data_IF_544939298029
#
_entry.id   IF_544939298029
#
_cell.length_a   1.000
_cell.length_b   1.000
_cell.length_c   1.000
_cell.angle_alpha   90.00
_cell.angle_beta   90.00
_cell.angle_gamma   90.00
#
_symmetry.space_group_name_H-M   'P 1'
#
loop_
_entity.id
_entity.type
_entity.pdbx_description
1 polymer ?
#
# COMPACT_ATOMS: atom_id res chain seq x y z
N UNK A 1 13.65 -3.91 -19.61
CA UNK A 1 14.28 -2.42 -19.51
C UNK A 1 13.51 -2.09 -20.71
N UNK A 2 13.72 -2.28 -22.26
CA UNK A 2 12.97 -1.90 -23.62
C UNK A 2 11.54 -2.43 -23.64
N UNK A 3 11.28 -3.79 -23.04
CA UNK A 3 9.81 -4.26 -23.50
C UNK A 3 9.19 -3.44 -22.01
N UNK A 4 9.58 -3.58 -21.03
CA UNK A 4 8.84 -2.49 -19.68
C UNK A 4 8.61 -1.20 -19.99
N UNK A 5 9.06 -0.36 -20.91
CA UNK A 5 8.95 0.87 -21.56
C UNK A 5 7.66 1.20 -22.51
N UNK A 6 8.01 0.17 -23.55
CA UNK A 6 6.78 -0.15 -24.28
C UNK A 6 5.31 -0.75 -23.54
N UNK A 7 5.46 -1.55 -22.86
CA UNK A 7 4.61 -1.68 -22.37
C UNK A 7 3.68 -0.44 -21.59
N UNK A 8 4.28 0.25 -21.07
CA UNK A 8 3.81 1.30 -20.32
C UNK A 8 3.69 2.82 -21.07
N UNK A 9 4.13 2.96 -21.92
CA UNK A 9 3.94 3.58 -23.19
C UNK A 9 2.36 3.21 -23.83
N UNK A 10 2.18 1.94 -23.95
CA UNK A 10 0.99 1.58 -23.72
C UNK A 10 -0.28 1.49 -23.21
N UNK A 11 0.12 1.03 -21.99
CA UNK A 11 -0.61 1.20 -20.62
C UNK A 11 -1.26 3.04 -20.32
N UNK A 12 -0.27 3.88 -20.08
CA UNK A 12 -0.30 5.43 -19.70
C UNK A 12 -1.26 5.82 -20.91
N UNK A 13 -1.94 6.15 -21.95
CA UNK A 13 -3.05 6.45 -22.61
C UNK A 13 -4.18 6.12 -22.24
N UNK A 14 -4.15 4.76 -21.80
CA UNK A 14 -5.37 3.90 -21.23
C UNK A 14 -6.00 4.48 -19.92
N UNK A 15 -4.77 4.24 -18.97
CA UNK A 15 -5.01 5.68 -18.19
C UNK A 15 -5.68 6.71 -17.73
N UNK A 16 -4.64 7.22 -18.22
CA UNK A 16 -4.79 8.81 -18.55
C UNK A 16 -6.66 9.18 -19.53
N UNK A 17 -6.84 8.02 -20.14
CA UNK A 17 -8.15 8.29 -20.83
C UNK A 17 -9.11 8.09 -19.46
N UNK A 18 -9.00 7.17 -18.82
CA UNK A 18 -9.59 6.46 -17.54
C UNK A 18 -9.87 7.36 -16.58
N UNK A 19 -8.66 8.25 -15.87
CA UNK A 19 -8.50 9.17 -15.12
C UNK A 19 -9.56 10.37 -15.46
N UNK A 20 -9.73 10.70 -16.90
CA UNK A 20 -10.11 11.92 -17.56
C UNK A 20 -11.91 11.66 -17.53
N UNK A 21 -12.30 10.48 -17.79
CA UNK A 21 -13.50 9.59 -17.72
C UNK A 21 -13.79 9.44 -16.36
N UNK A 22 -13.04 9.86 -15.47
CA UNK A 22 -13.66 9.66 -13.85
C UNK A 22 -13.53 10.87 -13.45
N UNK A 23 -13.35 12.07 -14.09
CA UNK A 23 -13.43 13.31 -13.43
C UNK A 23 -14.61 13.96 -13.91
N UNK A 24 -15.04 12.87 -15.08
CA UNK A 24 -16.88 13.32 -15.89
C UNK A 24 -17.86 12.73 -15.19
N UNK A 25 -17.40 11.10 -15.53
CA UNK A 25 -18.61 10.53 -14.58
C UNK A 25 -18.09 9.33 -13.74
N UNK A 26 -17.48 10.07 -12.87
CA UNK A 26 -16.63 8.74 -11.74
C UNK A 26 -17.80 7.25 -11.56
N UNK A 27 -19.01 7.33 -11.64
CA UNK A 27 -19.61 5.95 -11.49
C UNK A 27 -19.76 5.37 -12.56
N UNK A 28 -19.79 5.68 -13.75
CA UNK A 28 -19.40 5.01 -15.24
C UNK A 28 -17.97 4.44 -15.28
N UNK A 29 -17.19 5.42 -14.70
CA UNK A 29 -15.96 4.98 -15.01
C UNK A 29 -14.98 4.08 -14.65
N UNK A 30 -15.79 3.94 -13.23
CA UNK A 30 -15.22 3.02 -11.88
C UNK A 30 -15.72 1.72 -12.60
N UNK A 31 -16.99 1.73 -13.22
CA UNK A 31 -17.18 0.31 -13.23
C UNK A 31 -16.48 0.00 -15.12
N UNK A 32 -16.02 1.07 -15.91
CA UNK A 32 -15.44 0.91 -16.60
C UNK A 32 -14.13 0.43 -16.61
N UNK A 33 -13.60 0.88 -15.59
CA UNK A 33 -11.86 0.40 -14.73
C UNK A 33 -12.04 -1.02 -14.76
N UNK A 34 -13.21 -1.49 -14.01
CA UNK A 34 -13.27 -2.84 -13.43
C UNK A 34 -13.07 -3.79 -14.89
N UNK A 35 -14.43 -3.87 -15.39
CA UNK A 35 -14.69 -4.50 -16.77
C UNK A 35 -13.16 -4.37 -17.84
N UNK A 36 -12.74 -3.14 -17.84
CA UNK A 36 -11.39 -3.38 -18.32
C UNK A 36 -10.50 -4.36 -18.06
N UNK A 37 -10.37 -4.33 -16.69
CA UNK A 37 -9.52 -4.95 -15.86
C UNK A 37 -9.65 -6.66 -16.01
N UNK A 38 -11.05 -7.00 -15.44
CA UNK A 38 -11.80 -8.27 -16.26
C UNK A 38 -11.44 -8.52 -17.62
N UNK A 39 -10.99 -7.58 -18.79
CA UNK A 39 -10.89 -8.19 -20.47
C UNK A 39 -9.80 -8.31 -20.36
N UNK A 40 -8.44 -8.68 -19.82
CA UNK A 40 -7.05 -8.48 -19.75
C UNK A 40 -6.97 -10.44 -19.87
N UNK A 41 -6.79 -10.96 -20.55
CA UNK A 41 -6.73 -12.46 -20.99
C UNK A 41 -6.18 -13.12 -20.26
N UNK A 42 -4.85 -12.46 -19.86
CA UNK A 42 -3.72 -12.98 -19.37
C UNK A 42 -3.98 -12.45 -17.60
N UNK A 43 -4.83 -12.26 -16.69
CA UNK A 43 -5.13 -11.89 -15.41
C UNK A 43 -4.84 -12.76 -14.70
N UNK A 44 -3.95 -13.70 -14.02
CA UNK A 44 -4.24 -14.23 -12.83
C UNK A 44 -4.39 -13.39 -11.95
N UNK A 45 -4.77 -12.48 -11.86
CA UNK A 45 -5.86 -12.11 -10.63
C UNK A 45 -6.55 -12.82 -10.12
N UNK A 46 -7.18 -13.25 -9.33
CA UNK A 46 -7.71 -14.87 -8.93
C UNK A 46 -9.07 -13.70 -9.16
N UNK A 47 -9.99 -14.59 -9.54
CA UNK A 47 -11.25 -14.45 -10.20
C UNK A 47 -12.37 -13.68 -8.89
N UNK A 48 -11.82 -13.99 -7.82
CA UNK A 48 -12.01 -13.67 -6.45
C UNK A 48 -11.92 -12.05 -6.11
N UNK A 49 -11.01 -11.52 -6.19
CA UNK A 49 -10.83 -10.28 -6.44
C UNK A 49 -11.29 -9.32 -7.13
N UNK A 50 -11.72 -9.73 -8.50
CA UNK A 50 -12.81 -9.30 -9.51
C UNK A 50 -14.18 -9.39 -9.21
N UNK A 51 -14.58 -10.65 -8.69
CA UNK A 51 -15.95 -10.28 -8.05
C UNK A 51 -16.54 -9.66 -6.92
N UNK A 52 -15.32 -9.31 -6.46
CA UNK A 52 -15.41 -8.63 -5.22
C UNK A 52 -15.21 -6.92 -5.39
N UNK A 53 -14.39 -6.55 -6.35
CA UNK A 53 -14.74 -5.38 -7.20
C UNK A 53 -16.08 -4.76 -7.79
N UNK A 54 -16.55 -6.31 -8.78
CA UNK A 54 -18.15 -6.20 -9.35
C UNK A 54 -18.73 -5.86 -8.35
N UNK A 55 -18.47 -6.77 -7.41
CA UNK A 55 -20.22 -6.45 -6.17
C UNK A 55 -20.20 -5.37 -5.34
N UNK A 56 -19.16 -4.75 -5.05
CA UNK A 56 -18.99 -3.41 -4.58
C UNK A 56 -19.34 -2.21 -5.57
N UNK A 57 -19.66 -2.61 -7.23
CA UNK A 57 -20.23 -1.79 -8.01
C UNK A 57 -21.41 -2.08 -7.99
N UNK A 58 -22.03 -3.31 -8.36
CA UNK A 58 -23.44 -3.89 -7.96
C UNK A 58 -24.75 -2.96 -7.13
N UNK A 59 -23.29 -2.47 -6.33
CA UNK A 59 -24.61 -1.44 -4.69
C UNK A 59 -24.76 -0.23 -5.37
N UNK A 60 -25.74 0.02 -5.74
CA UNK A 60 -26.26 1.66 -6.19
C UNK A 60 -26.11 2.42 -4.60
N UNK A 61 -26.80 1.97 -3.43
CA UNK A 61 -26.17 3.08 -2.47
C UNK A 61 -24.56 3.07 -1.77
N UNK A 62 -23.75 1.95 -2.29
CA UNK A 62 -22.46 2.43 -1.68
C UNK A 62 -21.54 3.58 -1.61
N UNK A 63 -21.36 3.28 -0.13
CA UNK A 63 -20.48 4.63 0.20
C UNK A 63 -19.05 4.58 -0.85
N UNK A 64 -18.63 4.06 -1.52
CA UNK A 64 -17.78 4.21 -2.23
C UNK A 64 -17.99 4.97 -4.02
N UNK A 65 -18.97 5.18 -3.75
CA UNK A 65 -19.26 6.47 -4.54
C UNK A 65 -18.37 7.60 -4.41
N UNK A 66 -18.75 7.96 -2.81
CA UNK A 66 -18.65 9.22 -2.14
C UNK A 66 -17.28 9.29 -2.24
N UNK A 67 -16.52 8.20 -1.69
CA UNK A 67 -15.11 7.88 -1.65
C UNK A 67 -14.41 8.61 -2.88
N UNK A 68 -14.99 7.80 -4.31
CA UNK A 68 -14.18 8.49 -5.57
C UNK A 68 -14.62 9.98 -5.75
N UNK A 69 -15.57 10.30 -5.74
CA UNK A 69 -16.19 11.84 -5.47
C UNK A 69 -15.38 12.58 -4.51
N UNK A 70 -15.22 11.90 -3.29
CA UNK A 70 -13.75 12.68 -2.44
C UNK A 70 -12.43 12.63 -3.51
N UNK A 71 -11.74 11.50 -3.46
CA UNK A 71 -10.24 11.21 -4.48
C UNK A 71 -10.78 12.67 -5.61
N UNK A 72 -11.57 12.42 -6.26
CA UNK A 72 -11.66 13.33 -7.71
C UNK A 72 -11.56 14.64 -7.25
N UNK A 73 -12.47 15.29 -6.25
CA UNK A 73 -12.18 16.36 -5.79
C UNK A 73 -11.15 16.95 -5.25
N UNK A 74 -10.29 16.45 -4.64
CA UNK A 74 -9.38 17.06 -4.02
C UNK A 74 -7.69 16.96 -4.89
N UNK A 75 -7.69 15.32 -4.90
CA UNK A 75 -6.20 14.80 -5.47
C UNK A 75 -5.66 15.38 -6.65
N UNK A 76 -4.39 16.04 -6.54
CA UNK A 76 -3.98 15.79 -8.07
C UNK A 76 -3.96 14.69 -8.93
N UNK A 77 -4.56 14.36 -10.17
CA UNK A 77 -4.44 13.15 -10.94
C UNK A 77 -3.17 12.96 -11.34
N UNK A 78 -2.27 13.17 -11.35
CA UNK A 78 -0.60 12.81 -11.47
C UNK A 78 -0.56 12.24 -10.43
N UNK A 79 -0.82 12.11 -9.16
CA UNK A 79 -0.43 11.02 -7.90
C UNK A 79 -1.06 9.84 -7.82
N UNK A 80 -2.24 10.20 -8.44
CA UNK A 80 -3.02 8.85 -8.79
C UNK A 80 -2.83 7.91 -9.44
N UNK A 81 -2.63 9.06 -11.35
CA UNK A 81 -1.98 8.10 -12.09
C UNK A 81 -0.48 7.19 -11.61
N UNK A 82 0.49 7.86 -11.13
CA UNK A 82 1.80 7.34 -11.16
C UNK A 82 1.76 6.76 -9.96
N UNK A 83 1.36 6.71 -8.86
CA UNK A 83 1.22 5.70 -8.11
C UNK A 83 0.21 4.00 -8.54
N UNK A 84 -0.66 4.60 -9.29
CA UNK A 84 -1.55 3.24 -9.74
C UNK A 84 -0.55 2.47 -10.99
N UNK A 85 0.09 3.62 -11.78
CA UNK A 85 1.01 2.82 -12.32
C UNK A 85 2.25 1.65 -12.36
N UNK A 86 2.69 2.78 -11.28
CA UNK A 86 3.65 1.39 -10.05
C UNK A 86 2.99 0.21 -9.30
N UNK A 87 2.33 0.74 -8.96
CA UNK A 87 1.40 -0.85 -7.95
C UNK A 87 0.94 -1.38 -8.89
N UNK A 88 -0.30 -1.07 -9.75
CA UNK A 88 -0.67 -2.20 -10.49
C UNK A 88 0.04 -2.56 -11.87
N UNK A 89 0.49 -1.93 -12.58
CA UNK A 89 1.57 -2.54 -13.90
C UNK A 89 2.80 -3.21 -13.25
N UNK A 90 3.85 -1.95 -12.35
CA UNK A 90 5.23 -2.31 -11.86
C UNK A 90 5.21 -3.44 -11.19
N UNK A 91 4.55 -3.67 -10.24
CA UNK A 91 4.76 -4.34 -8.74
C UNK A 91 3.78 -5.16 -9.30
N UNK A 92 2.40 -5.36 -9.77
CA UNK A 92 1.58 -6.15 -10.00
C UNK A 92 1.79 -7.29 -11.08
N UNK A 93 2.13 -6.92 -11.77
CA UNK A 93 2.47 -7.07 -13.37
C UNK A 93 4.09 -7.69 -13.80
N UNK A 94 5.27 -6.62 -14.34
CA UNK A 94 6.16 -6.62 -14.40
C UNK A 94 7.14 -7.29 -13.19
N UNK A 95 7.24 -6.42 -12.12
CA UNK A 95 7.58 -7.19 -10.63
C UNK A 95 7.22 -8.64 -10.54
N UNK A 96 5.41 -8.84 -10.22
CA UNK A 96 5.05 -10.56 -10.00
C UNK A 96 5.56 -11.49 -11.02
N UNK A 97 6.27 -11.11 -12.21
CA UNK A 97 6.51 -12.20 -13.02
C UNK A 97 7.82 -12.17 -12.95
N UNK A 98 8.95 -11.81 -12.48
CA UNK A 98 10.36 -11.14 -12.04
C UNK A 98 10.31 -12.26 -10.58
N UNK A 99 9.67 -12.17 -9.60
CA UNK A 99 9.29 -12.59 -8.52
C UNK A 99 9.32 -13.91 -8.95
N UNK A 100 8.14 -14.41 -9.39
CA UNK A 100 7.85 -15.92 -9.53
C UNK A 100 8.87 -16.73 -10.39
N UNK A 101 9.53 -15.68 -11.30
CA UNK A 101 11.03 -16.46 -11.99
C UNK A 101 11.96 -16.79 -10.75
N UNK A 102 12.67 -15.73 -10.06
CA UNK A 102 13.28 -16.00 -9.16
C UNK A 102 13.24 -16.57 -7.94
N UNK A 103 11.77 -16.64 -7.28
CA UNK A 103 11.60 -17.33 -6.57
C UNK A 103 11.90 -18.81 -7.01
N UNK A 104 11.36 -19.30 -8.22
CA UNK A 104 11.38 -20.90 -8.10
C UNK A 104 13.13 -20.85 -8.74
N UNK A 105 13.89 -20.35 -9.02
CA UNK A 105 15.44 -20.42 -9.59
C UNK A 105 16.13 -20.07 -8.41
N UNK A 106 15.47 -19.92 -7.33
CA UNK A 106 16.62 -19.80 -6.40
C UNK A 106 15.99 -20.26 -5.09
N UNK A 107 15.08 -20.97 -5.38
CA UNK A 107 14.10 -22.06 -4.07
C UNK A 107 13.75 -21.49 -2.61
N UNK A 108 13.38 -20.36 -3.17
CA UNK A 108 12.86 -19.44 -1.75
C UNK A 108 11.76 -18.47 -2.29
N UNK A 109 10.81 -17.72 -1.25
CA UNK A 109 9.80 -16.94 -1.59
C UNK A 109 10.46 -15.89 -1.35
N UNK A 110 10.03 -14.38 -2.62
CA UNK A 110 10.28 -13.40 -2.59
C UNK A 110 8.45 -12.65 -2.51
N UNK A 111 8.65 -11.68 -1.30
CA UNK A 111 7.59 -10.92 -1.31
C UNK A 111 6.98 -10.00 -2.27
N UNK A 112 5.82 -9.86 -2.03
CA UNK A 112 6.12 -8.73 -2.98
C UNK A 112 5.39 -7.03 -2.77
N UNK A 113 5.75 -7.50 -1.39
CA UNK A 113 5.64 -5.91 -0.98
C UNK A 113 6.33 -6.14 0.17
N UNK A 114 7.63 -4.97 0.46
CA UNK A 114 8.37 -5.25 1.65
C UNK A 114 8.43 -4.34 2.28
N UNK A 115 8.05 -4.35 3.87
CA UNK A 115 8.17 -3.31 4.66
C UNK A 115 9.28 -2.81 5.18
N UNK A 116 9.57 -1.57 5.55
CA UNK A 116 10.89 -1.15 5.90
C UNK A 116 10.68 -0.52 7.01
N UNK A 117 11.05 -0.49 8.35
CA UNK A 117 10.84 0.72 9.12
C UNK A 117 12.13 1.55 9.27
N UNK A 118 12.67 3.04 8.70
CA UNK A 118 13.30 3.64 8.61
C UNK A 118 13.32 5.31 9.42
N UNK A 119 14.91 5.53 9.66
CA UNK A 119 14.85 7.18 10.06
C UNK A 119 15.59 7.26 9.37
N UNK A 120 15.95 9.16 9.50
CA UNK A 120 17.19 9.74 8.98
C UNK A 120 18.45 9.03 9.19
N UNK A 121 18.89 8.33 10.60
CA UNK A 121 20.02 7.83 10.28
C UNK A 121 20.67 6.26 9.55
N UNK A 122 19.40 5.80 8.87
CA UNK A 122 19.35 4.53 8.36
C UNK A 122 19.13 4.61 7.34
N UNK A 123 18.53 6.30 6.37
CA UNK A 123 18.15 6.37 5.20
C UNK A 123 19.24 5.40 4.18
N UNK A 124 20.32 5.17 4.24
CA UNK A 124 21.61 4.88 3.30
C UNK A 124 20.72 3.22 3.64
N UNK A 125 21.01 2.31 4.62
CA UNK A 125 20.59 1.13 4.68
C UNK A 125 18.90 1.02 3.50
N UNK A 126 18.26 1.80 3.62
CA UNK A 126 16.92 1.64 3.46
C UNK A 126 17.25 2.09 1.63
N UNK A 127 17.51 3.07 1.30
CA UNK A 127 18.33 2.88 -0.32
C UNK A 127 19.10 1.84 -1.04
N UNK A 128 19.76 1.34 0.06
CA UNK A 128 20.54 0.02 -0.58
C UNK A 128 19.54 -1.56 -0.63
N UNK A 129 18.71 -1.43 0.45
CA UNK A 129 17.33 -2.12 0.68
C UNK A 129 16.05 -2.24 -0.71
N UNK A 130 16.11 -1.02 -0.66
CA UNK A 130 15.31 -0.85 -2.25
C UNK A 130 15.80 -1.09 -3.56
N UNK A 131 17.06 -0.55 -3.64
CA UNK A 131 17.98 -1.28 -4.58
C UNK A 131 18.15 -2.67 -5.17
N UNK A 132 18.40 -3.52 -3.69
CA UNK A 132 18.21 -5.05 -4.00
C UNK A 132 16.68 -5.85 -4.25
N UNK A 133 16.09 -4.73 -4.02
CA UNK A 133 14.42 -5.32 -3.96
C UNK A 133 13.98 -5.35 -5.43
N UNK A 134 14.19 -4.30 -5.74
CA UNK A 134 14.02 -3.82 -7.48
C UNK A 134 14.84 -4.91 -8.03
N UNK A 135 15.74 -5.14 -7.84
CA UNK A 135 16.42 -6.35 -8.73
C UNK A 135 16.10 -7.75 -8.66
N UNK A 136 14.88 -8.17 -7.41
CA UNK A 136 14.02 -9.27 -7.14
C UNK A 136 12.77 -9.25 -7.90
N UNK A 137 12.27 -7.72 -8.12
CA UNK A 137 10.99 -7.57 -8.98
C UNK A 137 9.94 -7.27 -7.75
N UNK A 138 10.82 -6.29 -6.85
CA UNK A 138 9.59 -5.95 -5.44
C UNK A 138 9.80 -4.13 -6.13
N UNK A 139 8.69 -3.98 -6.18
CA UNK A 139 8.58 -2.24 -6.85
C UNK A 139 7.24 -1.88 -6.00
N UNK A 140 6.59 -2.36 -5.08
CA UNK A 140 5.95 -1.84 -3.70
C UNK A 140 6.40 -1.74 -2.35
N UNK A 141 6.72 -0.44 -1.52
CA UNK A 141 7.21 -0.30 -0.59
C UNK A 141 6.02 0.20 0.52
N UNK A 142 6.01 -0.40 1.76
CA UNK A 142 5.69 0.48 2.80
C UNK A 142 6.54 0.65 3.41
N UNK A 143 6.69 1.93 3.57
CA UNK A 143 7.86 2.57 4.40
C UNK A 143 7.25 2.94 6.23
N UNK A 144 8.12 2.92 6.82
CA UNK A 144 7.52 3.38 8.45
C UNK A 144 8.98 4.47 8.91
N UNK A 145 8.09 5.57 8.96
CA UNK A 145 9.33 6.93 9.03
C UNK A 145 8.68 7.44 10.22
N UNK A 146 8.62 7.56 11.40
CA UNK A 146 7.46 8.43 12.10
C UNK A 146 7.79 9.95 12.17
N UNK A 147 8.73 10.32 11.45
CA UNK A 147 9.26 11.69 11.78
C UNK A 147 9.92 11.70 10.26
N UNK A 148 9.09 12.23 9.22
CA UNK A 148 9.65 12.16 7.71
C UNK A 148 10.65 13.05 7.80
N UNK A 149 11.77 12.52 7.22
CA UNK A 149 12.83 13.02 6.47
C UNK A 149 13.42 13.49 5.28
N UNK A 150 14.38 14.49 4.80
CA UNK A 150 14.32 14.73 3.52
C UNK A 150 15.45 13.67 2.66
N UNK A 151 15.87 12.89 3.50
CA UNK A 151 16.28 11.36 2.96
C UNK A 151 15.59 10.95 2.66
N UNK A 152 14.51 10.31 3.40
CA UNK A 152 13.27 9.77 3.24
C UNK A 152 12.75 10.20 1.49
N UNK A 153 12.53 11.11 1.85
CA UNK A 153 11.52 11.85 0.39
C UNK A 153 12.38 11.76 -0.69
N UNK A 154 13.87 12.05 -0.31
CA UNK A 154 15.03 11.72 -1.81
C UNK A 154 14.97 10.44 -2.13
N UNK A 155 14.56 9.17 -1.02
CA UNK A 155 14.70 8.31 -1.36
C UNK A 155 13.44 7.67 -2.24
N UNK A 156 12.34 8.36 -1.95
CA UNK A 156 10.97 8.08 -2.57
C UNK A 156 11.11 8.65 -4.23
N UNK A 157 11.60 10.00 -3.96
CA UNK A 157 11.59 10.55 -5.24
C UNK A 157 12.76 9.87 -6.37
N UNK A 158 13.68 9.33 -5.60
CA UNK A 158 14.68 8.80 -6.92
C UNK A 158 13.98 7.12 -7.13
N UNK A 159 13.42 6.70 -6.89
CA UNK A 159 12.78 5.65 -7.18
C UNK A 159 11.30 5.59 -7.85
N UNK A 160 11.31 6.71 -8.50
CA UNK A 160 10.00 6.76 -9.03
C UNK A 160 8.88 5.85 -9.49
N UNK A 161 9.69 4.96 -10.40
CA UNK A 161 9.12 3.79 -10.71
C UNK A 161 8.41 2.78 -9.59
N UNK A 162 8.31 2.71 -8.71
CA UNK A 162 8.26 2.09 -7.17
C UNK A 162 7.02 3.03 -6.74
N UNK A 163 5.77 2.38 -6.03
CA UNK A 163 4.72 2.33 -5.50
C UNK A 163 5.18 2.68 -4.07
N UNK A 164 5.15 3.55 -3.24
CA UNK A 164 5.29 3.90 -1.84
C UNK A 164 3.85 4.08 -0.90
N UNK A 165 3.64 3.13 0.49
CA UNK A 165 3.10 3.87 1.18
C UNK A 165 3.68 4.36 2.47
N UNK A 166 4.18 5.42 2.41
CA UNK A 166 4.73 6.00 3.59
C UNK A 166 3.52 6.15 5.06
N UNK A 167 4.02 5.16 6.02
CA UNK A 167 3.60 5.34 7.29
C UNK A 167 4.07 6.41 8.10
N UNK A 168 3.24 7.51 8.92
CA UNK A 168 3.95 8.53 9.37
C UNK A 168 3.21 8.81 10.82
N UNK A 169 3.78 9.73 11.53
CA UNK A 169 2.85 10.09 12.66
C UNK A 169 2.33 12.06 12.09
N UNK A 170 1.04 11.97 12.23
CA UNK A 170 0.78 13.46 12.11
C UNK A 170 0.80 14.72 12.42
N UNK A 171 1.35 14.44 13.43
CA UNK A 171 2.56 15.79 13.50
C UNK A 171 3.42 16.00 13.05
N UNK A 172 4.30 15.30 12.10
CA UNK A 172 5.09 15.34 11.37
C UNK A 172 4.75 15.95 10.07
N UNK A 173 3.37 16.37 10.04
CA UNK A 173 2.73 16.58 8.79
C UNK A 173 2.87 18.40 9.28
N UNK A 174 3.47 18.82 8.14
CA UNK A 174 4.20 20.54 8.07
C UNK A 174 3.84 20.97 6.95
N UNK A 175 4.30 22.57 6.31
CA UNK A 175 4.51 23.32 5.37
C UNK A 175 5.82 22.67 4.65
N UNK A 176 6.80 22.75 5.88
CA UNK A 176 8.21 21.94 5.39
C UNK A 176 8.21 20.55 4.90
N UNK A 177 7.04 19.67 5.71
CA UNK A 177 7.44 18.02 4.70
C UNK A 177 6.26 18.24 3.50
N UNK A 178 5.32 18.93 3.41
CA UNK A 178 4.37 19.19 2.38
C UNK A 178 5.53 19.82 1.27
N UNK A 179 6.26 20.69 1.19
CA UNK A 179 7.10 21.12 0.15
C UNK A 179 8.09 20.20 -0.46
N UNK A 180 8.79 18.91 1.03
CA UNK A 180 9.24 18.01 0.37
C UNK A 180 8.84 16.88 -0.77
N UNK A 181 7.65 16.61 -0.62
CA UNK A 181 6.90 15.96 -1.43
C UNK A 181 6.04 16.61 -2.44
N UNK A 182 6.29 17.84 -2.78
CA UNK A 182 5.57 18.69 -3.70
C UNK A 182 5.86 18.05 -5.66
N UNK A 183 7.33 17.30 -5.81
CA UNK A 183 7.28 16.37 -6.71
C UNK A 183 7.15 15.56 -6.85
N UNK A 184 6.85 14.67 -6.08
CA UNK A 184 6.59 13.18 -5.40
C UNK A 184 5.53 12.78 -5.90
N UNK A 185 5.17 11.61 -7.15
CA UNK A 185 3.75 11.57 -7.43
C UNK A 185 3.43 10.28 -7.03
N UNK A 186 4.60 9.24 -6.74
CA UNK A 186 4.19 7.74 -6.30
C UNK A 186 4.15 7.40 -4.92
N UNK A 187 3.80 7.81 -4.05
CA UNK A 187 3.29 8.10 -2.72
C UNK A 187 2.15 8.18 -2.19
N UNK A 188 1.61 7.44 -1.43
CA UNK A 188 0.39 7.43 -0.60
C UNK A 188 0.76 7.79 1.06
N UNK A 189 0.65 8.36 1.52
CA UNK A 189 1.14 9.03 2.97
C UNK A 189 0.13 8.31 4.10
N UNK A 190 0.11 7.72 5.11
CA UNK A 190 -0.68 7.35 5.60
C UNK A 190 -0.53 7.82 7.40
N UNK A 191 -0.93 8.34 8.06
CA UNK A 191 -0.85 9.14 9.22
C UNK A 191 -2.04 8.62 10.35
N UNK A 192 -1.07 9.09 11.03
CA UNK A 192 -1.33 8.19 12.66
C UNK A 192 -1.18 9.41 13.78
N UNK A 193 -2.46 9.81 14.64
CA UNK A 193 -1.93 10.81 15.88
C UNK A 193 -3.32 11.05 16.58
N UNK A 194 -3.19 11.62 17.31
CA UNK A 194 -4.85 12.18 18.14
C UNK A 194 -5.28 12.60 17.30
N UNK A 195 -6.49 13.10 18.10
CA UNK A 195 -7.94 13.55 16.76
C UNK A 195 -7.37 15.45 16.19
N UNK A 196 -6.63 16.28 17.21
CA UNK A 196 -6.40 17.35 16.83
C UNK A 196 -5.17 17.14 16.07
N UNK A 197 -4.09 16.60 15.68
CA UNK A 197 -3.46 16.22 14.86
C UNK A 197 -3.85 15.76 13.97
N UNK A 198 -4.76 14.87 13.63
CA UNK A 198 -5.40 14.46 12.28
C UNK A 198 -5.83 15.14 11.51
N UNK A 199 -7.05 16.13 12.75
CA UNK A 199 -7.67 17.08 11.89
C UNK A 199 -6.53 18.54 10.89
N UNK A 200 -5.70 18.94 11.96
CA UNK A 200 -4.74 19.47 11.24
C UNK A 200 -3.72 18.90 10.05
N UNK A 201 -3.27 18.04 9.83
CA UNK A 201 -2.60 17.07 9.02
C UNK A 201 -3.43 16.79 7.73
N UNK A 202 -4.64 16.28 7.55
CA UNK A 202 -5.35 15.58 7.05
C UNK A 202 -6.12 17.12 6.00
N UNK A 203 -6.39 18.38 6.93
CA UNK A 203 -6.77 19.23 6.32
C UNK A 203 -5.25 20.39 5.24
N UNK A 204 -4.37 19.98 6.09
CA UNK A 204 -3.40 20.30 5.05
C UNK A 204 -3.11 19.51 4.08
N UNK A 205 -2.72 18.01 4.21
CA UNK A 205 -2.82 17.12 3.04
C UNK A 205 -3.72 17.42 1.98
N UNK A 206 -4.86 17.62 2.28
CA UNK A 206 -6.14 17.87 1.56
C UNK A 206 -5.79 19.26 0.59
N UNK A 207 -5.40 20.47 1.08
CA UNK A 207 -5.19 21.57 0.69
C UNK A 207 -4.54 21.74 -0.23
N UNK A 208 -3.36 20.60 0.13
CA UNK A 208 -2.04 20.62 -0.86
C UNK A 208 -2.54 19.27 -2.17
N UNK A 209 -3.33 19.28 -2.09
CA UNK A 209 -3.90 18.25 -3.15
C UNK A 209 -3.06 16.43 -3.08
N UNK A 210 -2.40 15.90 -1.83
CA UNK A 210 -1.85 15.18 -1.43
C UNK A 210 -2.27 13.62 -1.47
N UNK A 211 -1.64 12.51 -1.96
CA UNK A 211 -2.94 11.23 -1.91
C UNK A 211 -2.58 10.66 -0.31
N UNK A 212 -3.46 10.50 0.07
CA UNK A 212 -3.45 10.56 1.82
C UNK A 212 -4.00 9.17 2.24
N UNK A 213 -4.05 8.53 3.38
CA UNK A 213 -4.61 7.75 4.04
C UNK A 213 -5.00 7.87 5.48
N UNK A 214 -5.36 7.31 6.83
CA UNK A 214 -4.87 7.20 7.79
C UNK A 214 -4.86 5.46 7.95
N UNK A 215 -4.04 5.50 9.52
CA UNK A 215 -3.85 4.33 9.71
C UNK A 215 -4.26 4.30 11.63
N UNK A 216 -3.95 3.26 11.76
CA UNK A 216 -4.65 2.74 13.43
C UNK A 216 -3.93 1.42 13.90
N UNK A 217 -3.83 1.38 14.94
CA UNK A 217 -2.72 0.33 15.73
C UNK A 217 -3.39 -0.62 16.26
N UNK A 218 -3.55 -2.14 16.38
CA UNK A 218 -4.32 -3.10 16.52
C UNK A 218 -3.14 -3.97 17.73
N UNK A 219 -3.97 -4.53 18.40
CA UNK A 219 -3.27 -5.97 19.17
C UNK A 219 -4.51 -6.42 20.34
N UNK A 220 -4.39 -7.26 21.44
CA UNK A 220 -4.81 -8.44 21.61
C UNK A 220 -6.22 -7.38 22.71
N UNK A 221 -5.99 -6.78 23.45
CA UNK A 221 -6.77 -5.79 24.25
C UNK A 221 -7.62 -5.12 23.42
N UNK A 222 -7.31 -4.13 22.28
CA UNK A 222 -7.83 -3.01 21.92
C UNK A 222 -8.68 -3.66 20.47
N UNK A 223 -8.34 -4.88 19.68
CA UNK A 223 -8.72 -5.42 18.38
C UNK A 223 -10.35 -5.35 18.27
N UNK A 224 -11.16 -5.21 19.15
CA UNK A 224 -12.88 -5.27 19.32
C UNK A 224 -13.26 -4.28 19.01
N UNK A 225 -12.56 -3.04 19.70
CA UNK A 225 -12.61 -1.70 19.57
C UNK A 225 -12.37 -0.86 18.38
N UNK A 226 -11.94 -1.55 17.49
CA UNK A 226 -11.79 -0.84 15.85
C UNK A 226 -12.60 -0.96 15.38
N UNK A 227 -13.69 -2.01 15.36
CA UNK A 227 -14.99 -2.08 14.71
C UNK A 227 -16.21 -1.46 15.24
N UNK A 228 -16.20 -0.67 16.71
CA UNK A 228 -17.12 -0.03 16.81
C UNK A 228 -17.57 0.54 15.97
N UNK A 229 -18.46 0.76 16.02
CA UNK A 229 -19.33 1.99 14.95
C UNK A 229 -18.98 3.35 15.54
N UNK A 230 -18.73 4.13 16.69
CA UNK A 230 -18.46 4.86 16.93
C UNK A 230 -16.85 5.37 16.45
N UNK A 231 -15.89 4.44 16.65
CA UNK A 231 -14.65 4.77 15.82
C UNK A 231 -14.46 4.37 14.38
N UNK A 232 -15.52 3.61 13.53
CA UNK A 232 -15.24 3.66 12.13
C UNK A 232 -16.18 4.86 11.86
N UNK A 233 -16.64 5.46 12.20
CA UNK A 233 -17.56 6.92 11.98
C UNK A 233 -16.45 8.23 12.35
N UNK A 234 -15.41 8.02 13.32
CA UNK A 234 -14.79 8.87 13.78
C UNK A 234 -13.93 8.62 12.66
N UNK A 235 -13.22 7.23 11.93
CA UNK A 235 -12.13 7.26 11.18
C UNK A 235 -12.99 8.25 9.33
N UNK A 236 -14.31 8.45 9.21
CA UNK A 236 -14.66 8.80 8.53
C UNK A 236 -14.63 10.53 8.49
N UNK A 237 -14.43 11.24 9.20
CA UNK A 237 -14.25 11.97 9.22
C UNK A 237 -12.44 12.81 8.78
N UNK A 238 -11.80 11.68 8.97
CA UNK A 238 -10.57 11.77 8.51
C UNK A 238 -9.42 10.84 7.46
N UNK A 239 -10.42 10.39 7.15
CA UNK A 239 -10.12 9.52 6.01
C UNK A 239 -10.63 9.55 4.50
N UNK A 240 -9.82 9.61 3.55
CA UNK A 240 -9.97 10.35 2.33
C UNK A 240 -9.99 8.91 1.26
N UNK A 241 -9.58 7.89 1.66
CA UNK A 241 -8.85 6.94 1.01
C UNK A 241 -9.25 5.69 1.55
N UNK A 242 -8.37 5.64 2.27
CA UNK A 242 -7.93 3.97 3.37
C UNK A 242 -7.75 4.32 4.88
N UNK A 243 -8.30 3.05 5.01
CA UNK A 243 -8.01 3.08 6.79
C UNK A 243 -7.11 1.71 6.71
N UNK A 244 -6.16 1.82 6.82
CA UNK A 244 -5.33 0.79 7.09
C UNK A 244 -5.12 0.37 9.05
N UNK A 245 -5.24 -0.75 8.92
CA UNK A 245 -5.40 -1.30 10.59
C UNK A 245 -3.97 -2.20 10.94
N UNK A 246 -2.87 -1.75 11.72
CA UNK A 246 -1.58 -2.44 11.68
C UNK A 246 -1.45 -3.29 12.97
N UNK A 247 -1.12 -4.47 12.63
CA UNK A 247 -1.01 -5.02 14.23
C UNK A 247 0.40 -4.51 14.46
N UNK A 248 0.20 -4.51 16.31
CA UNK A 248 1.44 -4.43 16.65
C UNK A 248 1.88 -5.55 17.09
N UNK A 249 3.41 -5.62 17.02
CA UNK A 249 4.29 -7.43 16.70
C UNK A 249 3.59 -8.06 18.17
N UNK A 250 3.18 -8.19 19.29
CA UNK A 250 2.69 -9.03 19.69
C UNK A 250 0.84 -9.17 19.79
N UNK A 251 0.10 -9.25 18.31
CA UNK A 251 -0.26 -9.80 18.46
C UNK A 251 -0.62 -11.52 18.13
N UNK A 252 -1.62 -11.99 18.88
CA UNK A 252 -2.29 -13.39 18.92
C UNK A 252 -2.67 -14.02 17.56
N UNK A 253 -2.93 -14.73 17.14
CA UNK A 253 -3.53 -15.42 15.61
C UNK A 253 -4.76 -15.36 15.95
N UNK A 254 -5.68 -15.40 17.01
CA UNK A 254 -7.15 -15.13 17.55
C UNK A 254 -7.26 -13.61 16.73
N UNK A 255 -6.34 -12.52 16.88
CA UNK A 255 -7.00 -11.27 17.03
C UNK A 255 -6.49 -10.68 15.49
N UNK A 256 -5.35 -11.62 14.76
CA UNK A 256 -5.28 -11.68 13.84
C UNK A 256 -6.33 -12.43 12.40
N UNK A 257 -6.73 -13.04 12.98
CA UNK A 257 -7.69 -13.64 12.36
C UNK A 257 -9.51 -13.14 12.78
N UNK A 258 -9.72 -12.74 13.69
CA UNK A 258 -10.70 -11.91 13.88
C UNK A 258 -10.52 -10.07 13.50
N UNK A 259 -9.64 -9.88 12.96
CA UNK A 259 -9.54 -8.40 12.30
C UNK A 259 -9.59 -8.97 10.95
N UNK A 260 -8.70 -9.67 10.35
CA UNK A 260 -9.24 -10.03 8.79
C UNK A 260 -10.51 -10.01 8.48
N UNK A 261 -11.40 -10.90 9.76
CA UNK A 261 -12.43 -11.65 9.07
C UNK A 261 -13.66 -9.94 9.24
N UNK A 262 -13.45 -9.03 9.69
CA UNK A 262 -13.96 -7.91 10.12
C UNK A 262 -14.04 -6.76 9.41
N UNK A 263 -12.29 -6.99 9.01
CA UNK A 263 -12.40 -5.73 7.78
C UNK A 263 -12.91 -6.25 6.91
N UNK A 264 -13.14 -7.17 6.14
CA UNK A 264 -13.78 -7.82 5.35
C UNK A 264 -15.16 -7.67 5.75
N UNK A 265 -15.59 -7.80 6.83
CA UNK A 265 -17.46 -7.46 6.70
C UNK A 265 -17.31 -5.97 6.10
N UNK A 266 -16.06 -5.24 7.29
CA UNK A 266 -16.53 -3.62 6.90
C UNK A 266 -16.49 -3.44 5.11
N UNK A 267 -15.50 -3.81 4.36
CA UNK A 267 -15.56 -3.73 3.17
C UNK A 267 -16.57 -3.93 2.84
N UNK A 268 -17.51 -5.36 2.76
CA UNK A 268 -18.25 -6.45 2.17
C UNK A 268 -19.84 -5.50 2.34
N UNK A 269 -19.84 -4.60 3.52
CA UNK A 269 -20.94 -3.64 3.77
C UNK A 269 -21.04 -2.06 3.16
N UNK A 270 -20.21 -1.56 2.68
CA UNK A 270 -19.82 -0.19 1.80
C UNK A 270 -20.56 0.22 2.60
N UNK A 271 -20.29 0.92 3.81
CA UNK A 271 -20.95 1.87 4.61
C UNK A 271 -20.33 2.92 4.94
N UNK A 272 -19.10 3.48 4.31
CA UNK A 272 -17.92 3.91 5.15
C UNK A 272 -17.54 4.45 3.76
N UNK A 273 -16.68 5.69 3.91
CA UNK A 273 -16.75 6.41 2.13
C UNK A 273 -15.15 6.19 2.63
N UNK A 274 -14.52 5.32 2.67
CA UNK A 274 -12.82 4.57 2.88
C UNK A 274 -13.01 3.27 2.75
N UNK A 275 -11.72 2.55 2.17
CA UNK A 275 -11.46 1.42 2.02
C UNK A 275 -10.98 0.75 3.10
N UNK A 276 -11.49 0.18 4.34
CA UNK A 276 -10.56 -0.92 5.17
C UNK A 276 -10.34 -1.69 4.70
N UNK A 277 -8.37 -1.66 5.30
CA UNK A 277 -7.43 -2.64 4.86
C UNK A 277 -7.01 -2.90 6.79
N UNK A 278 -6.57 -4.46 6.71
CA UNK A 278 -5.76 -4.90 7.71
C UNK A 278 -4.88 -5.45 7.11
N UNK A 279 -3.73 -4.78 6.97
CA UNK A 279 -2.25 -4.63 6.73
C UNK A 279 -1.80 -5.47 6.39
N UNK A 280 -1.67 -6.81 7.90
CA UNK A 280 -0.89 -7.91 7.56
C UNK A 280 -1.51 -8.41 6.47
N UNK A 281 -3.41 -9.47 7.27
CA UNK A 281 -3.66 -10.36 6.37
C UNK A 281 -4.23 -10.32 5.33
N UNK A 282 -4.27 -8.76 4.45
CA UNK A 282 -4.46 -8.44 3.54
C UNK A 282 -3.23 -8.30 2.70
N UNK A 283 -1.82 -7.99 2.87
CA UNK A 283 -0.86 -7.98 2.13
C UNK A 283 -0.85 -9.52 1.95
N UNK A 284 -0.38 -10.41 2.86
CA UNK A 284 -0.42 -12.01 2.47
C UNK A 284 -1.45 -12.48 1.64
N UNK A 285 -2.80 -12.08 1.82
CA UNK A 285 -3.95 -12.04 0.79
C UNK A 285 -3.09 -11.97 -0.66
N UNK A 286 -2.97 -10.47 -0.87
CA UNK A 286 -2.25 -10.20 -1.91
C UNK A 286 -1.22 -10.55 -2.86
N UNK A 287 -0.04 -11.13 -1.57
CA UNK A 287 1.16 -11.92 -1.94
C UNK A 287 0.75 -12.83 -2.62
N UNK A 288 -0.03 -14.23 -1.88
CA UNK A 288 -0.05 -15.16 -2.60
C UNK A 288 -1.37 -15.33 -4.07
N UNK A 289 -2.10 -14.21 -4.17
CA UNK A 289 -2.65 -13.55 -5.61
C UNK A 289 -1.36 -13.28 -6.60
N UNK A 290 -0.20 -12.45 -6.23
CA UNK A 290 0.07 -12.01 -7.40
C UNK A 290 1.35 -13.11 -7.08
N UNK A 291 2.40 -13.23 -6.29
CA UNK A 291 3.23 -14.47 -6.06
C UNK A 291 3.39 -15.60 -6.36
N UNK A 292 2.51 -16.23 -5.86
CA UNK A 292 1.82 -17.82 -5.57
C UNK A 292 2.02 -17.60 -3.92
N UNK A 293 2.93 -16.99 -3.32
CA UNK A 293 3.24 -17.64 -2.12
C UNK A 293 2.30 -16.89 -0.79
N UNK A 294 2.49 -17.08 0.34
CA UNK A 294 1.40 -16.56 1.42
C UNK A 294 3.43 -16.26 2.62
N UNK A 295 3.50 -15.02 2.03
CA UNK A 295 5.04 -14.42 3.04
C UNK A 295 5.33 -12.54 2.89
N UNK A 296 4.81 -12.13 4.07
CA UNK A 296 5.30 -11.06 4.11
C UNK A 296 6.66 -11.06 4.52
N UNK A 297 7.29 -10.06 4.38
CA UNK A 297 8.21 -9.13 5.20
C UNK A 297 8.90 -7.67 5.41
N UNK A 298 9.17 -7.74 6.98
CA UNK A 298 9.38 -6.30 7.64
C UNK A 298 10.97 -6.31 7.62
N UNK A 299 11.35 -5.32 7.60
CA UNK A 299 12.64 -5.10 7.73
C UNK A 299 13.19 -3.70 8.83
N UNK A 300 13.70 -4.15 9.86
CA UNK A 300 13.78 -3.13 11.10
C UNK A 300 14.64 -1.88 10.49
N UNK A 301 15.15 -1.14 11.83
CA UNK A 301 16.09 -0.17 11.61
C UNK A 301 17.19 -0.80 11.72
N UNK A 302 17.33 -1.67 12.39
CA UNK A 302 19.07 -2.52 12.36
C UNK A 302 19.30 -3.46 10.85
N UNK A 303 18.16 -3.59 10.54
CA UNK A 303 18.58 -4.18 9.26
C UNK A 303 17.39 -5.75 9.50
N UNK A 304 16.99 -6.39 10.51
CA UNK A 304 16.69 -7.70 10.83
C UNK A 304 15.72 -7.76 10.41
N UNK A 305 15.73 -9.52 9.80
CA UNK A 305 14.20 -9.71 8.81
C UNK A 305 13.15 -10.03 9.58
N UNK A 306 12.05 -9.71 10.05
CA UNK A 306 10.66 -10.14 10.19
C UNK A 306 9.70 -10.79 9.06
N UNK A 307 9.01 -12.29 9.58
CA UNK A 307 7.76 -12.27 8.14
C UNK A 307 6.84 -12.66 9.88
N UNK A 308 5.61 -13.02 9.13
CA UNK A 308 4.42 -13.61 9.81
C UNK A 308 4.42 -15.04 10.52
N UNK A 309 5.66 -15.55 9.94
CA UNK A 309 6.19 -16.91 11.03
C UNK A 309 7.42 -17.37 11.92
N UNK A 310 8.23 -16.36 12.47
CA UNK A 310 9.10 -16.30 13.34
C UNK A 310 9.37 -14.76 14.01
N UNK A 311 10.40 -15.02 14.62
CA UNK A 311 11.31 -13.94 15.35
C UNK A 311 13.09 -13.58 14.46
N UNK A 312 12.92 -12.97 13.98
CA UNK A 312 13.92 -12.69 12.50
C UNK A 312 15.09 -12.40 13.20
N UNK A 313 15.45 -12.17 14.22
CA UNK A 313 16.77 -11.31 14.77
C UNK A 313 17.62 -12.14 14.43
N UNK A 314 17.85 -13.38 13.48
CA UNK A 314 19.35 -14.29 13.10
C UNK A 314 19.73 -13.44 11.88
N UNK A 315 18.81 -13.04 10.97
CA UNK A 315 18.90 -12.45 9.54
C UNK A 315 19.34 -11.35 9.43
N UNK A 316 20.46 -10.45 9.09
CA UNK A 316 20.10 -9.16 9.14
C UNK A 316 20.84 -8.63 8.14
N UNK A 317 20.29 -7.81 6.99
CA UNK A 317 20.75 -7.17 6.13
C UNK A 317 21.74 -6.61 5.43
N UNK A 318 22.49 -6.35 6.74
CA UNK A 318 24.06 -5.57 6.78
C UNK A 318 25.15 -6.76 6.74
N UNK A 319 24.53 -7.16 6.82
CA UNK A 319 25.60 -8.89 6.96
C UNK A 319 25.53 -9.55 5.57
N UNK A 320 24.70 -9.53 4.78
CA UNK A 320 24.52 -10.45 3.35
C UNK A 320 23.27 -9.28 2.87
N UNK A 321 23.42 -10.32 1.10
CA UNK A 321 22.69 -9.89 0.29
C UNK A 321 21.09 -10.03 0.43
N UNK A 322 20.09 -8.72 0.35
CA UNK A 322 18.46 -9.29 0.28
C UNK A 322 18.19 -10.91 -0.04
N UNK A 323 18.35 -11.06 -0.76
CA UNK A 323 18.37 -12.42 -1.58
C UNK A 323 18.27 -13.73 -0.81
N UNK A 324 19.89 -13.42 -0.16
CA UNK A 324 20.72 -14.37 1.06
C UNK A 324 19.92 -14.40 1.82
N UNK A 325 19.58 -13.00 2.63
CA UNK A 325 18.75 -13.16 3.98
C UNK A 325 17.18 -14.44 3.76
N UNK A 326 16.81 -13.39 2.63
CA UNK A 326 15.32 -14.14 2.33
C UNK A 326 15.69 -15.95 2.19
N UNK A 327 16.29 -16.62 1.73
CA UNK A 327 16.85 -17.60 1.56
C UNK A 327 17.18 -18.63 3.00
N UNK A 328 17.91 -17.47 3.76
CA UNK A 328 18.25 -18.43 5.19
C UNK A 328 17.03 -17.99 6.21
N UNK A 329 16.25 -17.59 6.16
CA UNK A 329 15.38 -16.54 7.22
C UNK A 329 13.89 -18.24 6.71
N UNK A 330 14.07 -19.15 5.16
CA UNK A 330 12.66 -19.98 5.30
C UNK A 330 14.00 -21.12 5.21
N UNK A 331 14.72 -21.42 5.52
CA UNK A 331 15.04 -22.86 5.70
C UNK A 331 15.12 -22.84 6.94
#
# INVERSE_FOLDING_TARGET
MFKDRMARAMIEPLINKMLHDLKNDPERSLRNVVDLILSFPNGRFSNNMFEMLQKMLTNENSAYYTLINKIVSYLDMENLKEFSINAGYNACTSGAKTIRELSRKNNCYIPWILLIETDKQHSKQTADIIKQAKELGIYMFAVIDDDVSEETAEIIRVNNECAFVLFTEASSVSDRTIAMFEDIKNVLASIHGTKDELSSATDALRENHKFFAVHDFYDDENCHSVFAEEKLNYFEDYTETFLFCMPTRKCSQETLDYMSSNAKKVRDEQKHSYVMMDVYNDTLTIDKMISGNNFSAIIDVEGNLYSNKEDGTKYNINNMPLLDVLKKYQK
#
